data_IF_715192009109
#
_entry.id   IF_715192009109
#
_cell.length_a   1.000
_cell.length_b   1.000
_cell.length_c   1.000
_cell.angle_alpha   90.00
_cell.angle_beta   90.00
_cell.angle_gamma   90.00
#
_symmetry.space_group_name_H-M   'P 1'
#
loop_
_entity.id
_entity.type
_entity.pdbx_description
1 polymer ?
#
# COMPACT_ATOMS: atom_id res chain seq x y z
N UNK A 1 -39.35 23.71 18.76
CA UNK A 1 -38.40 24.20 17.48
C UNK A 1 -38.03 22.68 17.03
N UNK A 2 -38.33 21.80 16.23
CA UNK A 2 -38.28 20.61 15.42
C UNK A 2 -37.61 20.54 14.67
N UNK A 3 -35.91 20.00 14.92
CA UNK A 3 -34.92 20.11 14.26
C UNK A 3 -35.23 19.30 13.32
N UNK A 4 -34.67 19.53 11.99
CA UNK A 4 -35.14 18.55 10.58
C UNK A 4 -34.29 17.71 11.35
N UNK A 5 -34.97 16.21 10.96
CA UNK A 5 -34.19 15.08 11.03
C UNK A 5 -33.22 14.80 10.17
N UNK A 6 -31.97 14.70 10.04
CA UNK A 6 -30.86 14.78 8.74
C UNK A 6 -31.65 13.13 7.73
N UNK A 7 -31.54 13.68 7.04
CA UNK A 7 -31.80 12.70 5.73
C UNK A 7 -30.74 11.72 5.80
N UNK A 8 -30.71 10.07 5.70
CA UNK A 8 -30.05 8.86 5.47
C UNK A 8 -28.88 9.34 4.52
N UNK A 9 -28.72 9.56 2.96
CA UNK A 9 -27.67 10.49 2.20
C UNK A 9 -26.78 11.77 3.11
N UNK A 10 -27.60 12.81 3.83
CA UNK A 10 -27.16 13.25 4.25
C UNK A 10 -25.72 12.50 5.85
N UNK A 11 -26.41 11.77 6.21
CA UNK A 11 -25.90 11.11 7.18
C UNK A 11 -24.92 10.15 7.04
N UNK A 12 -25.14 9.56 5.87
CA UNK A 12 -23.93 8.71 5.50
C UNK A 12 -22.77 9.27 4.63
N UNK A 13 -22.96 10.70 3.76
CA UNK A 13 -22.20 11.53 3.40
C UNK A 13 -21.55 11.67 4.53
N UNK A 14 -21.76 12.54 5.73
CA UNK A 14 -21.12 12.35 6.85
C UNK A 14 -19.88 11.54 7.04
N UNK A 15 -20.98 10.98 7.72
CA UNK A 15 -20.06 9.12 7.93
C UNK A 15 -18.66 9.00 7.53
N UNK A 16 -18.84 9.36 5.82
CA UNK A 16 -17.58 8.90 4.45
C UNK A 16 -16.99 10.59 4.49
N UNK A 17 -17.08 11.44 4.57
CA UNK A 17 -16.78 12.46 4.92
C UNK A 17 -15.95 12.58 6.30
N UNK A 18 -16.30 12.53 7.40
CA UNK A 18 -15.74 12.56 8.34
C UNK A 18 -14.31 12.41 8.50
N UNK A 19 -13.16 12.97 9.15
CA UNK A 19 -11.65 12.68 8.88
C UNK A 19 -11.72 12.23 10.67
N UNK A 20 -11.50 11.13 11.08
CA UNK A 20 -11.71 10.76 12.28
C UNK A 20 -10.13 10.35 12.30
N UNK A 21 -9.34 11.17 13.57
CA UNK A 21 -8.25 11.26 13.48
C UNK A 21 -7.44 10.37 15.02
N UNK A 22 -7.25 9.12 14.43
CA UNK A 22 -7.07 8.23 15.98
C UNK A 22 -5.63 7.79 15.66
N UNK A 23 -4.95 7.28 16.70
CA UNK A 23 -3.87 6.79 17.34
C UNK A 23 -3.04 6.21 16.51
N UNK A 24 -3.58 4.82 16.02
CA UNK A 24 -3.34 4.38 15.18
C UNK A 24 -3.13 4.80 13.63
N UNK A 25 -3.59 5.72 13.17
CA UNK A 25 -3.72 6.57 12.39
C UNK A 25 -2.33 7.43 12.08
N UNK A 26 -2.48 8.77 13.13
CA UNK A 26 -1.25 9.45 13.59
C UNK A 26 -0.34 8.98 13.89
N UNK A 27 -0.05 7.73 14.17
CA UNK A 27 1.04 6.94 14.27
C UNK A 27 1.76 6.30 12.92
N UNK A 28 1.05 5.95 12.19
CA UNK A 28 1.39 5.85 10.49
C UNK A 28 1.97 6.74 9.74
N UNK A 29 0.82 7.74 10.21
CA UNK A 29 1.26 9.10 9.24
C UNK A 29 2.49 9.82 9.52
N UNK A 30 2.61 10.16 10.82
CA UNK A 30 4.07 10.82 11.96
C UNK A 30 5.15 9.65 10.52
N UNK A 31 4.98 8.73 11.14
CA UNK A 31 5.93 7.69 10.44
C UNK A 31 6.34 7.68 9.04
N UNK A 32 5.40 7.66 8.77
CA UNK A 32 5.37 7.67 6.63
C UNK A 32 5.91 9.19 6.54
N UNK A 33 5.58 10.24 7.30
CA UNK A 33 5.88 11.62 6.51
C UNK A 33 7.63 11.26 6.87
N UNK A 34 8.15 11.06 8.04
CA UNK A 34 9.68 11.12 8.27
C UNK A 34 10.44 10.13 7.52
N UNK A 35 9.53 8.41 7.24
CA UNK A 35 10.17 8.38 5.76
C UNK A 35 10.58 9.17 4.66
N UNK A 36 9.54 9.31 4.17
CA UNK A 36 9.24 9.80 3.28
C UNK A 36 10.04 11.48 2.65
N UNK A 37 10.06 12.22 4.14
CA UNK A 37 11.15 13.19 4.38
C UNK A 37 12.82 13.03 4.31
N UNK A 38 12.74 11.84 4.79
CA UNK A 38 14.28 11.10 4.46
C UNK A 38 14.47 10.37 3.46
N UNK A 39 13.73 10.10 2.72
CA UNK A 39 13.80 9.42 2.03
C UNK A 39 14.65 9.95 0.34
N UNK A 40 15.29 8.71 -0.02
CA UNK A 40 16.43 9.63 -1.24
C UNK A 40 16.16 9.00 -2.56
N UNK A 41 16.26 10.09 -4.09
CA UNK A 41 15.78 8.73 -5.13
C UNK A 41 16.22 7.46 -5.10
N UNK A 42 15.34 6.87 -5.56
CA UNK A 42 15.26 5.35 -5.75
C UNK A 42 14.90 4.32 -4.72
N UNK A 43 14.69 5.15 -3.32
CA UNK A 43 14.06 4.42 -2.19
C UNK A 43 12.68 3.66 -2.33
N UNK A 44 12.32 3.04 -1.68
CA UNK A 44 11.27 2.74 -1.16
C UNK A 44 10.21 2.59 0.04
N UNK A 45 8.82 3.12 0.05
CA UNK A 45 8.35 3.58 1.45
C UNK A 45 7.48 2.70 1.28
N UNK A 46 7.00 1.24 1.78
CA UNK A 46 5.90 0.78 1.81
C UNK A 46 5.14 0.84 3.02
N UNK A 47 3.84 1.33 2.44
CA UNK A 47 2.64 1.86 3.26
C UNK A 47 1.49 0.23 3.57
N UNK A 48 1.83 -0.22 4.09
CA UNK A 48 0.47 -1.71 4.30
C UNK A 48 -0.22 -2.06 5.70
N UNK A 49 -1.38 -2.59 5.52
CA UNK A 49 -2.20 -2.30 6.22
C UNK A 49 -3.81 -3.02 6.26
N UNK A 50 -4.50 -3.66 6.61
CA UNK A 50 -5.50 -4.55 6.40
C UNK A 50 -6.45 -3.34 5.12
N UNK A 51 -7.09 -4.29 4.18
CA UNK A 51 -8.24 -3.36 3.32
C UNK A 51 -9.07 -2.87 3.99
N UNK A 52 -9.75 -1.29 3.72
CA UNK A 52 -10.02 -0.60 4.58
C UNK A 52 -9.94 -0.21 5.50
N UNK A 53 -8.41 0.38 6.15
CA UNK A 53 -7.83 0.33 7.22
C UNK A 53 -7.68 2.17 7.24
N UNK A 54 -7.74 2.64 5.95
CA UNK A 54 -7.65 4.36 5.83
C UNK A 54 -6.46 4.57 4.95
N UNK A 55 -5.81 3.72 4.41
CA UNK A 55 -4.25 4.09 3.54
C UNK A 55 -4.19 5.31 2.52
N UNK A 56 -5.66 5.02 1.64
CA UNK A 56 -5.92 6.01 0.54
C UNK A 56 -5.85 7.54 1.25
N UNK A 57 -6.85 7.29 2.31
CA UNK A 57 -6.78 8.49 2.70
C UNK A 57 -5.39 9.25 3.67
N UNK A 58 -4.73 8.74 4.51
CA UNK A 58 -3.22 8.30 5.26
C UNK A 58 -2.14 9.13 3.39
N UNK A 59 -2.67 8.83 2.33
CA UNK A 59 -1.84 9.40 1.37
C UNK A 59 -2.25 11.09 0.80
N UNK A 60 -3.59 11.02 0.76
CA UNK A 60 -4.31 12.50 0.16
C UNK A 60 -3.08 13.17 1.67
N UNK A 61 -3.59 13.04 2.59
CA UNK A 61 -2.74 13.44 3.59
C UNK A 61 -1.44 13.61 3.39
N UNK A 62 -0.76 12.61 3.44
CA UNK A 62 1.20 12.66 3.26
C UNK A 62 1.18 13.77 2.49
N UNK A 63 0.62 13.93 0.89
CA UNK A 63 0.89 14.15 -0.01
C UNK A 63 0.90 15.93 0.02
N UNK A 64 -0.62 15.99 0.59
CA UNK A 64 -0.99 17.67 1.43
C UNK A 64 0.40 18.36 2.37
N UNK A 65 1.17 17.58 3.11
CA UNK A 65 2.49 17.93 4.08
C UNK A 65 3.50 17.81 3.72
N UNK A 66 3.85 17.03 2.95
CA UNK A 66 5.02 16.86 1.75
C UNK A 66 5.52 18.14 0.89
N UNK A 67 4.19 18.07 -0.26
CA UNK A 67 3.81 18.91 -0.90
C UNK A 67 3.46 20.24 -1.10
N UNK A 68 2.55 20.48 0.00
CA UNK A 68 1.88 21.62 0.80
C UNK A 68 0.57 22.11 -1.08
N UNK A 69 0.49 23.08 -0.74
CA UNK A 69 -0.45 23.58 -2.36
C UNK A 69 0.21 23.35 -3.37
N UNK A 70 -0.08 22.69 -4.24
CA UNK A 70 0.26 22.75 -6.04
C UNK A 70 -0.91 23.41 -6.69
N UNK A 71 0.14 24.08 -7.35
CA UNK A 71 -0.60 24.71 -8.62
C UNK A 71 -0.36 24.73 -9.90
N UNK A 72 -0.72 23.30 -10.60
CA UNK A 72 -0.24 22.52 -11.92
C UNK A 72 -0.56 23.95 -12.95
N UNK A 73 -1.93 24.02 -13.19
CA UNK A 73 -1.97 25.26 -14.51
C UNK A 73 -1.00 26.27 -14.44
N UNK A 74 -0.65 27.08 -13.24
CA UNK A 74 0.36 28.34 -13.05
C UNK A 74 2.20 27.57 -13.83
N UNK A 75 2.38 26.25 -12.64
CA UNK A 75 3.75 25.76 -12.86
C UNK A 75 3.96 24.55 -13.51
N UNK A 76 3.28 24.02 -13.90
CA UNK A 76 3.29 22.56 -14.41
C UNK A 76 3.81 21.48 -13.68
N UNK A 77 4.32 21.43 -12.12
CA UNK A 77 4.50 20.82 -11.33
C UNK A 77 3.96 20.29 -11.00
N UNK A 78 3.97 18.92 -10.61
CA UNK A 78 3.48 17.32 -10.35
C UNK A 78 4.55 16.75 -9.05
N UNK A 79 4.59 17.43 -8.16
CA UNK A 79 5.55 16.61 -7.14
C UNK A 79 5.19 15.42 -6.43
N UNK A 80 4.04 14.95 -6.51
CA UNK A 80 3.17 13.73 -6.24
C UNK A 80 2.44 12.72 -7.24
N UNK A 81 2.35 12.06 -7.90
CA UNK A 81 1.67 11.20 -8.04
C UNK A 81 0.74 10.35 -7.81
N UNK A 82 -0.56 10.00 -7.67
CA UNK A 82 -1.16 8.72 -7.16
C UNK A 82 -1.13 8.28 -8.05
N UNK A 83 -0.96 6.52 -8.49
CA UNK A 83 -2.53 5.86 -9.47
C UNK A 83 -2.73 4.57 -8.50
N UNK A 84 -4.01 4.16 -8.59
CA UNK A 84 -4.51 3.12 -8.56
C UNK A 84 -3.67 1.53 -9.29
N UNK A 85 -3.30 0.63 -9.25
CA UNK A 85 -2.84 -0.35 -9.57
C UNK A 85 -4.14 -1.73 -9.62
N UNK A 86 -5.12 -1.60 -10.79
CA UNK A 86 -5.88 -2.08 -10.64
C UNK A 86 -5.76 -3.12 -11.78
N UNK A 87 -6.22 -4.25 -12.14
CA UNK A 87 -6.51 -5.42 -12.54
C UNK A 87 -7.58 -4.92 -14.01
N UNK A 88 -6.75 -4.14 -15.20
CA UNK A 88 -7.81 -3.85 -16.40
C UNK A 88 -7.08 -4.55 -17.43
N UNK A 89 -5.83 -5.59 -17.50
CA UNK A 89 -5.72 -6.72 -18.49
C UNK A 89 -6.89 -8.09 -19.03
N UNK A 90 -6.75 -8.12 -19.84
CA UNK A 90 -7.23 -9.44 -20.18
C UNK A 90 -7.57 -10.40 -19.56
N UNK A 91 -9.30 -10.86 -19.24
CA UNK A 91 -9.18 -11.80 -17.88
C UNK A 91 -9.22 -11.27 -16.69
N UNK A 92 -9.25 -9.98 -16.63
CA UNK A 92 -8.78 -9.40 -15.12
C UNK A 92 -7.53 -9.69 -14.64
N UNK A 93 -6.68 -9.88 -15.21
CA UNK A 93 -5.26 -9.64 -14.98
C UNK A 93 -4.74 -7.92 -14.79
N UNK A 94 -3.51 -8.30 -14.17
CA UNK A 94 -2.41 -6.95 -13.86
C UNK A 94 -1.80 -7.36 -15.66
N UNK A 95 -1.98 -5.42 -16.09
CA UNK A 95 -1.28 -5.21 -17.57
C UNK A 95 -0.68 -4.08 -16.93
N UNK A 96 0.91 -4.56 -17.24
CA UNK A 96 1.77 -2.92 -17.25
C UNK A 96 1.82 -1.88 -18.00
N UNK A 97 0.97 -2.09 -19.44
CA UNK A 97 0.94 -1.56 -20.42
C UNK A 97 -0.40 -0.25 -19.95
N UNK A 98 -1.43 -1.17 -19.64
CA UNK A 98 -2.48 -0.61 -18.91
C UNK A 98 -2.30 0.47 -17.82
N UNK A 99 -1.52 0.14 -17.11
CA UNK A 99 -1.31 0.85 -15.70
C UNK A 99 -0.01 2.10 -16.58
N UNK A 100 0.54 1.98 -17.38
CA UNK A 100 1.41 2.96 -17.61
C UNK A 100 0.84 3.61 -18.18
N UNK A 101 -0.28 3.59 -19.05
CA UNK A 101 -1.45 5.03 -19.37
C UNK A 101 -2.19 5.73 -18.68
N UNK A 102 -2.45 4.75 -17.45
CA UNK A 102 -2.81 5.58 -16.41
C UNK A 102 -2.14 6.20 -15.53
N UNK A 103 -0.23 6.08 -15.22
CA UNK A 103 0.68 7.22 -15.09
C UNK A 103 0.58 8.11 -16.08
N UNK A 104 0.30 7.92 -17.28
CA UNK A 104 0.13 8.97 -18.15
C UNK A 104 -0.74 10.19 -17.85
N UNK A 105 -1.94 9.45 -17.68
CA UNK A 105 -3.16 10.07 -16.96
C UNK A 105 -2.80 11.05 -15.80
N UNK A 106 -2.18 10.27 -14.63
CA UNK A 106 -2.38 10.63 -13.44
C UNK A 106 -1.28 12.14 -13.52
N UNK A 107 -0.09 11.72 -14.27
CA UNK A 107 0.70 12.72 -14.38
C UNK A 107 1.02 14.02 -15.50
N UNK A 108 -0.68 13.83 -16.25
CA UNK A 108 -1.22 14.73 -16.60
C UNK A 108 -0.39 14.92 -18.16
N UNK A 109 0.04 13.94 -18.66
CA UNK A 109 0.99 13.73 -20.01
C UNK A 109 -0.18 14.62 -21.09
N UNK A 110 -0.05 15.17 -22.45
CA UNK A 110 -0.45 16.15 -22.84
C UNK A 110 -0.73 15.06 -23.96
N UNK A 111 -0.22 14.34 -24.34
CA UNK A 111 -0.70 13.32 -25.36
C UNK A 111 -1.19 11.98 -25.04
N UNK A 112 -0.57 11.54 -24.19
CA UNK A 112 -1.06 9.92 -23.50
C UNK A 112 -2.09 9.96 -22.29
N UNK A 113 -1.87 11.18 -21.69
CA UNK A 113 -2.95 11.71 -20.29
C UNK A 113 -4.21 12.08 -20.87
N UNK A 114 -4.70 11.75 -21.84
CA UNK A 114 -5.91 12.26 -22.50
C UNK A 114 -7.08 11.41 -23.28
N UNK A 115 -6.13 10.07 -22.53
CA UNK A 115 -7.23 9.23 -23.48
C UNK A 115 -8.17 8.31 -22.48
N UNK A 116 -9.35 7.89 -23.02
CA UNK A 116 -10.60 7.74 -22.37
C UNK A 116 -11.78 8.97 -22.11
N UNK A 117 -11.19 9.85 -21.96
CA UNK A 117 -12.43 11.21 -21.41
C UNK A 117 -13.72 11.40 -22.56
N UNK A 118 -14.73 11.60 -22.15
CA UNK A 118 -15.86 11.49 -23.17
C UNK A 118 -15.85 12.34 -24.27
N UNK A 119 -14.65 13.23 -24.24
CA UNK A 119 -14.61 14.37 -25.37
C UNK A 119 -13.58 14.23 -26.43
N UNK A 120 -13.19 12.99 -26.02
CA UNK A 120 -12.51 13.07 -27.49
C UNK A 120 -12.51 11.44 -28.41
N UNK A 121 -13.49 11.59 -29.71
CA UNK A 121 -13.56 10.77 -30.51
C UNK A 121 -12.33 11.26 -31.53
N UNK A 122 -11.51 11.59 -30.80
CA UNK A 122 -10.04 12.18 -31.87
C UNK A 122 -9.36 11.33 -32.12
N UNK A 123 -7.47 11.33 -33.00
CA UNK A 123 -6.89 10.34 -33.40
C UNK A 123 -6.02 10.17 -32.06
N UNK A 124 -5.85 10.99 -31.02
CA UNK A 124 -5.38 10.36 -29.66
C UNK A 124 -5.30 9.25 -29.16
N UNK A 125 -6.46 8.82 -29.15
CA UNK A 125 -7.20 7.67 -28.20
C UNK A 125 -6.63 6.11 -29.19
N UNK A 126 -6.37 6.08 -30.57
CA UNK A 126 -6.49 5.21 -31.42
C UNK A 126 -4.76 5.30 -31.45
N UNK A 127 -3.97 6.25 -30.86
CA UNK A 127 -2.21 6.17 -30.92
C UNK A 127 -1.82 5.76 -29.74
N UNK A 128 -2.47 5.76 -28.96
CA UNK A 128 -1.94 4.96 -27.42
C UNK A 128 -2.19 3.60 -27.80
N UNK A 129 -3.07 3.22 -27.96
CA UNK A 129 -3.50 1.57 -28.24
C UNK A 129 -2.55 1.15 -29.15
N UNK A 130 -1.61 1.43 -29.85
CA UNK A 130 -0.89 1.27 -30.72
C UNK A 130 0.29 1.52 -30.24
N UNK A 131 0.75 2.40 -29.71
CA UNK A 131 2.02 2.81 -29.27
C UNK A 131 2.69 1.68 -28.29
N UNK A 132 3.66 1.46 -28.78
CA UNK A 132 4.63 -0.08 -27.98
C UNK A 132 4.72 0.47 -26.89
N UNK A 133 5.04 -0.34 -25.67
CA UNK A 133 5.83 -0.52 -24.10
C UNK A 133 6.56 0.83 -24.13
N UNK A 134 7.77 0.12 -24.67
CA UNK A 134 8.81 1.06 -24.20
C UNK A 134 9.29 2.57 -24.70
N UNK A 135 8.44 3.03 -25.88
CA UNK A 135 7.80 4.49 -26.39
C UNK A 135 7.19 4.99 -25.09
N UNK A 136 5.77 4.26 -24.54
CA UNK A 136 5.19 5.08 -23.87
C UNK A 136 5.79 4.69 -22.34
N UNK A 137 7.04 3.87 -22.06
CA UNK A 137 7.65 4.21 -20.78
C UNK A 137 8.87 5.20 -20.91
N UNK A 138 9.63 5.24 -21.94
CA UNK A 138 10.54 6.89 -22.34
C UNK A 138 9.58 8.35 -22.04
N UNK A 139 8.67 8.41 -22.78
CA UNK A 139 7.56 9.43 -22.69
C UNK A 139 7.09 9.27 -21.20
N UNK A 140 7.15 8.40 -20.51
CA UNK A 140 6.56 9.29 -19.10
C UNK A 140 7.67 9.40 -18.20
N UNK A 141 8.94 9.08 -18.06
CA UNK A 141 10.20 8.81 -17.70
C UNK A 141 10.43 10.94 -17.47
N UNK A 142 10.33 11.22 -19.23
CA UNK A 142 10.49 12.24 -19.08
C UNK A 142 9.25 13.32 -18.95
N UNK A 143 7.90 12.65 -18.52
CA UNK A 143 6.58 13.66 -17.64
C UNK A 143 7.11 13.48 -16.57
N UNK A 144 7.84 12.47 -15.80
CA UNK A 144 8.17 12.89 -14.19
C UNK A 144 9.15 13.80 -13.85
N UNK A 145 10.18 13.83 -15.06
CA UNK A 145 11.26 14.97 -15.16
C UNK A 145 11.01 16.43 -15.29
N UNK A 146 10.24 16.66 -15.85
CA UNK A 146 9.53 17.45 -16.79
C UNK A 146 8.65 18.17 -15.10
N UNK A 147 7.40 17.37 -14.46
CA UNK A 147 6.57 17.14 -13.82
C UNK A 147 7.45 17.73 -12.49
N UNK A 148 8.45 17.64 -12.35
CA UNK A 148 9.54 17.44 -10.82
C UNK A 148 8.78 16.44 -10.02
N UNK A 149 8.04 15.67 -10.62
CA UNK A 149 7.78 14.36 -9.55
C UNK A 149 8.69 13.49 -8.40
N UNK A 150 8.56 13.97 -7.23
CA UNK A 150 9.41 13.45 -6.47
C UNK A 150 8.79 12.80 -5.34
N UNK A 151 7.85 11.89 -5.92
CA UNK A 151 7.19 10.52 -5.36
C UNK A 151 6.21 10.31 -6.25
N UNK A 152 6.28 9.18 -6.34
CA UNK A 152 4.98 7.96 -6.95
C UNK A 152 4.42 7.15 -5.68
N UNK A 153 3.23 7.25 -5.62
CA UNK A 153 2.57 6.58 -4.72
C UNK A 153 1.64 5.67 -5.56
N UNK A 154 1.48 4.44 -4.84
CA UNK A 154 0.77 3.03 -6.09
C UNK A 154 0.14 2.71 -5.38
N UNK A 155 -1.29 2.92 -5.05
CA UNK A 155 -2.38 2.12 -3.92
C UNK A 155 -2.57 0.61 -4.69
N UNK A 156 -3.29 0.18 -3.87
CA UNK A 156 -3.53 -1.22 -4.10
C UNK A 156 -2.92 -2.43 -4.71
N UNK A 157 -1.17 -1.97 -4.38
CA UNK A 157 0.06 -2.24 -4.89
C UNK A 157 -0.67 -4.03 -5.32
N UNK A 158 -1.20 -4.87 -4.44
CA UNK A 158 -1.06 -6.03 -4.24
C UNK A 158 -1.72 -6.35 -5.41
N UNK A 159 -2.48 -5.88 -6.52
CA UNK A 159 -3.24 -6.88 -7.77
C UNK A 159 -2.24 -6.78 -8.42
N UNK A 160 -0.64 -6.52 -8.63
CA UNK A 160 0.44 -6.83 -9.36
C UNK A 160 0.20 -8.41 -9.17
N UNK A 161 -0.02 -9.06 -8.26
CA UNK A 161 -0.20 -10.50 -8.20
C UNK A 161 -0.72 -11.44 -9.50
N UNK A 162 -1.79 -10.44 -9.78
CA UNK A 162 -2.63 -11.29 -11.24
C UNK A 162 -2.03 -11.27 -12.15
N UNK A 163 -0.47 -10.55 -12.68
CA UNK A 163 -0.18 -10.14 -13.63
C UNK A 163 -0.22 -11.57 -14.25
N UNK A 164 0.33 -12.69 -13.91
CA UNK A 164 0.30 -13.50 -14.24
C UNK A 164 0.42 -14.87 -13.79
N UNK A 165 -0.12 -16.13 -13.75
CA UNK A 165 0.13 -17.41 -13.42
C UNK A 165 0.98 -17.65 -12.46
N UNK A 166 1.96 -17.48 -12.52
CA UNK A 166 2.92 -17.66 -11.61
C UNK A 166 3.45 -16.13 -10.78
N UNK A 167 3.72 -16.43 -9.19
CA UNK A 167 4.19 -15.04 -8.61
C UNK A 167 5.67 -14.60 -9.29
N UNK A 168 6.40 -15.21 -10.36
CA UNK A 168 7.52 -14.14 -10.50
C UNK A 168 7.25 -12.85 -11.43
N UNK A 169 5.81 -12.92 -11.86
CA UNK A 169 5.40 -12.02 -13.10
C UNK A 169 5.22 -10.51 -12.01
N UNK A 170 4.72 -11.05 -10.53
CA UNK A 170 4.43 -9.77 -9.89
C UNK A 170 5.45 -9.08 -8.89
N UNK A 171 6.79 -10.07 -9.04
CA UNK A 171 8.43 -9.75 -8.66
C UNK A 171 8.77 -8.47 -9.90
N UNK A 172 8.69 -8.90 -10.90
CA UNK A 172 9.38 -8.78 -12.18
C UNK A 172 8.85 -7.36 -12.59
N UNK A 173 7.00 -7.25 -12.10
CA UNK A 173 6.69 -5.75 -12.27
C UNK A 173 7.37 -4.74 -10.90
N UNK A 174 7.58 -5.37 -9.70
CA UNK A 174 8.08 -4.82 -8.88
C UNK A 174 9.03 -4.27 -8.98
N UNK A 175 9.91 -4.70 -9.50
CA UNK A 175 11.64 -4.37 -9.47
C UNK A 175 11.47 -3.21 -10.99
N UNK A 176 10.80 -4.03 -12.05
CA UNK A 176 10.20 -2.67 -12.66
C UNK A 176 9.96 -1.19 -12.43
N UNK A 177 8.67 -1.28 -11.35
CA UNK A 177 8.44 -0.05 -10.89
C UNK A 177 9.64 0.46 -10.22
N UNK A 178 10.66 -0.02 -9.22
CA UNK A 178 11.85 0.66 -8.72
C UNK A 178 12.83 0.87 -9.78
N UNK A 179 13.09 0.12 -10.86
CA UNK A 179 14.13 0.58 -11.79
C UNK A 179 13.64 1.92 -12.58
N UNK A 180 12.56 2.51 -12.58
CA UNK A 180 12.02 3.41 -13.06
C UNK A 180 12.00 4.36 -12.02
N UNK A 181 11.71 4.45 -10.83
CA UNK A 181 12.09 5.05 -9.98
C UNK A 181 13.08 5.82 -9.97
N UNK A 182 14.04 4.71 -9.53
CA UNK A 182 15.76 5.27 -9.61
C UNK A 182 15.94 6.22 -11.07
N UNK A 183 15.24 5.58 -11.91
CA UNK A 183 16.09 6.55 -13.13
C UNK A 183 15.38 7.85 -13.63
N UNK A 184 14.21 7.87 -12.90
CA UNK A 184 13.65 9.32 -12.83
C UNK A 184 13.75 10.25 -11.53
N UNK A 185 14.41 9.36 -10.39
CA UNK A 185 15.27 10.14 -9.32
C UNK A 185 13.52 10.75 -8.56
N UNK A 186 12.76 9.66 -8.70
CA UNK A 186 11.59 9.44 -7.46
C UNK A 186 11.93 8.16 -6.27
N UNK A 187 11.16 9.02 -5.68
CA UNK A 187 10.73 8.03 -4.30
C UNK A 187 9.50 6.75 -4.64
N UNK A 188 9.43 5.96 -4.93
CA UNK A 188 8.33 5.14 -5.22
C UNK A 188 7.65 4.87 -3.35
N UNK A 189 6.02 4.62 -3.17
CA UNK A 189 5.52 4.51 -2.60
C UNK A 189 4.87 3.62 -2.48
N UNK A 190 4.92 2.35 -1.93
CA UNK A 190 4.02 1.19 -2.08
C UNK A 190 3.03 0.97 -1.27
N UNK A 191 1.85 0.98 -1.83
CA UNK A 191 0.40 1.59 -0.74
C UNK A 191 -0.19 0.12 -1.35
N UNK A 192 -0.61 -0.67 0.28
CA UNK A 192 -1.55 -2.34 -0.39
C UNK A 192 -2.40 -2.43 1.05
N UNK A 193 -3.19 -3.66 0.75
CA UNK A 193 -3.25 -4.46 1.80
C UNK A 193 -2.06 -6.04 1.77
N UNK A 194 -2.03 -6.38 2.81
CA UNK A 194 -0.95 -7.53 3.04
C UNK A 194 -0.35 -8.37 1.98
N UNK A 195 -1.33 -9.21 1.07
CA UNK A 195 -0.09 -9.41 0.30
C UNK A 195 0.68 -8.76 -0.57
N UNK A 196 0.48 -7.75 -0.66
CA UNK A 196 2.17 -6.80 -1.46
C UNK A 196 3.28 -7.18 -0.48
N UNK A 197 2.82 -7.83 1.00
CA UNK A 197 4.38 -7.80 1.51
C UNK A 197 5.17 -9.28 1.00
N UNK A 198 4.36 -9.96 0.55
CA UNK A 198 5.02 -11.77 -0.25
C UNK A 198 5.49 -11.17 -1.24
N UNK A 199 5.28 -9.89 -2.25
CA UNK A 199 5.87 -9.66 -3.52
C UNK A 199 6.86 -8.95 -2.97
N UNK A 200 6.58 -7.84 -2.06
CA UNK A 200 7.90 -6.87 -1.68
C UNK A 200 9.14 -8.16 -0.86
N UNK A 201 8.96 -8.93 -0.13
CA UNK A 201 9.54 -9.78 0.63
C UNK A 201 10.61 -10.77 -0.55
N UNK A 202 10.50 -11.09 -1.87
CA UNK A 202 10.70 -11.67 -2.67
C UNK A 202 11.44 -11.43 -3.60
N UNK A 203 11.47 -9.61 -2.93
CA UNK A 203 12.46 -8.80 -4.46
C UNK A 203 14.14 -8.38 -3.39
N UNK A 204 15.04 -9.01 -3.58
CA UNK A 204 16.31 -8.93 -2.72
C UNK A 204 16.85 -7.31 -3.45
N UNK A 205 16.36 -6.80 -4.62
CA UNK A 205 16.84 -5.32 -4.70
C UNK A 205 15.80 -4.22 -4.16
N UNK A 206 14.94 -4.98 -3.14
CA UNK A 206 13.80 -3.61 -2.42
C UNK A 206 14.15 -3.63 -0.86
N UNK A 207 15.00 -4.84 -0.58
CA UNK A 207 14.80 -5.21 0.59
C UNK A 207 15.92 -3.83 1.44
N UNK A 208 16.98 -3.59 0.91
CA UNK A 208 17.78 -2.58 1.58
C UNK A 208 17.92 -1.87 1.56
N UNK A 209 17.00 -0.88 0.82
CA UNK A 209 16.10 0.66 0.32
C UNK A 209 15.07 1.03 0.74
N UNK A 210 14.32 -0.42 1.85
CA UNK A 210 12.82 -0.29 2.11
C UNK A 210 13.00 0.72 3.79
N UNK A 211 11.92 1.31 3.49
CA UNK A 211 11.00 1.57 5.14
C UNK A 211 9.69 1.02 5.22
N UNK A 212 9.72 0.09 5.86
CA UNK A 212 8.02 -0.44 5.77
C UNK A 212 7.42 0.15 7.26
N UNK A 213 5.85 1.39 7.01
CA UNK A 213 5.36 1.53 7.88
C UNK A 213 3.68 0.83 7.69
N UNK A 214 3.20 0.19 8.93
CA UNK A 214 1.80 -0.23 9.04
C UNK A 214 0.98 0.75 9.99
N UNK A 215 0.32 0.40 9.07
CA UNK A 215 -1.23 0.70 9.43
C UNK A 215 -1.87 0.11 9.77
N UNK A 216 -1.92 -0.50 11.15
CA UNK A 216 -2.93 -1.67 12.03
C UNK A 216 -3.80 -1.39 12.19
N UNK A 217 -5.24 -2.41 12.18
CA UNK A 217 -5.93 -2.05 12.76
C UNK A 217 -5.99 -2.37 13.96
N UNK A 218 -6.82 -1.81 15.17
CA UNK A 218 -7.55 -1.88 16.37
C UNK A 218 -7.91 -4.03 16.58
N UNK A 219 -6.55 -4.19 17.98
CA UNK A 219 -6.33 -5.51 18.47
C UNK A 219 -7.41 -5.43 20.07
N UNK A 220 -7.69 -6.77 19.84
CA UNK A 220 -8.44 -6.54 21.18
C UNK A 220 -7.60 -6.45 22.60
N UNK A 221 -6.83 -5.52 22.79
CA UNK A 221 -6.48 -4.82 23.70
C UNK A 221 -7.01 -4.14 24.52
N UNK A 222 -6.80 -3.88 25.89
CA UNK A 222 -7.26 -2.91 26.55
C UNK A 222 -7.24 -1.50 25.69
N UNK A 223 -5.65 -1.07 25.62
CA UNK A 223 -5.42 0.26 24.88
C UNK A 223 -6.13 0.45 23.70
N UNK A 224 -6.56 -0.74 23.21
CA UNK A 224 -7.46 -0.55 21.66
C UNK A 224 -8.50 -0.42 21.78
N UNK A 225 -9.36 -1.29 22.49
CA UNK A 225 -10.58 -1.11 23.01
C UNK A 225 -10.48 0.17 23.65
N UNK A 226 -10.21 1.14 24.31
CA UNK A 226 -10.20 2.16 24.59
C UNK A 226 -10.39 2.93 23.10
N UNK A 227 -9.31 3.27 22.67
CA UNK A 227 -9.24 4.11 21.74
C UNK A 227 -10.34 3.82 20.24
N UNK A 228 -10.88 2.71 20.20
CA UNK A 228 -11.95 2.15 19.73
C UNK A 228 -12.90 2.83 20.13
N UNK A 229 -13.59 2.75 21.41
CA UNK A 229 -14.67 3.37 21.62
C UNK A 229 -14.81 4.64 21.82
N UNK A 230 -13.47 5.43 21.42
CA UNK A 230 -13.20 6.54 21.31
C UNK A 230 -14.22 7.03 19.81
N UNK A 231 -13.93 6.07 18.65
CA UNK A 231 -14.04 6.12 17.49
C UNK A 231 -16.02 6.07 17.82
N UNK A 232 -16.03 5.20 18.20
CA UNK A 232 -17.58 4.57 18.76
C UNK A 232 -18.24 5.87 18.91
N UNK A 233 -17.83 6.65 19.50
CA UNK A 233 -18.31 7.97 20.63
C UNK A 233 -18.62 8.90 19.64
N UNK A 234 -17.38 9.16 18.64
CA UNK A 234 -17.61 10.45 17.68
C UNK A 234 -18.56 9.85 16.31
N UNK A 235 -18.83 8.02 15.98
CA UNK A 235 -19.97 7.97 15.31
C UNK A 235 -21.07 7.98 15.98
N UNK A 236 -21.58 7.59 17.32
CA UNK A 236 -22.95 7.99 17.96
C UNK A 236 -22.93 9.38 17.84
N UNK A 237 -22.03 10.48 17.84
CA UNK A 237 -22.69 11.85 17.59
C UNK A 237 -22.85 12.34 16.29
N UNK A 238 -22.58 11.37 15.52
CA UNK A 238 -22.82 11.64 13.73
C UNK A 238 -23.98 10.75 13.19
N UNK A 239 -24.29 9.84 14.48
CA UNK A 239 -25.65 9.12 13.41
C UNK A 239 -26.72 9.54 14.91
N UNK A 240 -26.49 10.30 16.26
CA UNK A 240 -27.68 10.98 16.86
C UNK A 240 -29.22 11.41 16.71
N UNK A 241 -29.39 11.63 15.55
CA UNK A 241 -30.94 12.18 15.36
C UNK A 241 -31.72 10.75 15.10
N UNK A 242 -31.12 9.66 14.18
CA UNK A 242 -31.39 8.63 13.57
C UNK A 242 -31.19 7.40 14.35
N UNK A 243 -30.73 7.39 15.88
CA UNK A 243 -30.35 6.42 16.56
C UNK A 243 -31.00 6.28 18.01
N UNK A 244 -31.04 5.00 19.05
CA UNK A 244 -31.09 5.28 20.53
C UNK A 244 -29.65 5.96 20.76
N UNK A 245 -29.70 6.36 22.37
CA UNK A 245 -28.46 7.26 22.71
C UNK A 245 -27.60 6.09 23.12
N UNK A 246 -26.49 6.23 22.30
CA UNK A 246 -24.99 5.82 22.67
C UNK A 246 -24.90 4.41 21.61
N UNK A 247 -26.11 4.04 21.12
CA UNK A 247 -25.99 2.99 20.22
C UNK A 247 -24.79 1.87 20.02
N UNK A 248 -23.94 2.57 19.27
CA UNK A 248 -22.47 2.13 19.16
C UNK A 248 -21.72 1.85 19.93
N UNK A 249 -21.39 2.98 21.09
CA UNK A 249 -21.07 2.62 22.43
C UNK A 249 -21.18 1.54 23.05
N UNK A 250 -22.17 1.34 23.15
CA UNK A 250 -23.30 0.19 23.87
C UNK A 250 -23.01 -1.29 23.37
N UNK A 251 -23.18 -1.06 22.34
CA UNK A 251 -23.05 -2.31 21.05
C UNK A 251 -21.12 -2.60 20.98
N UNK A 252 -20.21 -2.32 21.54
CA UNK A 252 -18.43 -1.73 21.26
C UNK A 252 -17.96 -3.40 21.13
N UNK A 253 -18.55 -4.49 22.14
CA UNK A 253 -17.89 -5.72 21.44
C UNK A 253 -18.47 -6.17 20.19
N UNK A 254 -19.60 -6.19 19.89
CA UNK A 254 -20.30 -6.80 18.57
C UNK A 254 -19.67 -5.85 17.37
N UNK A 255 -19.20 -4.46 17.60
CA UNK A 255 -18.97 -3.74 16.81
C UNK A 255 -17.49 -3.90 16.56
N UNK A 256 -16.89 -4.26 17.65
CA UNK A 256 -15.38 -4.39 17.37
C UNK A 256 -15.24 -6.31 16.35
N UNK A 257 -16.18 -6.82 16.60
CA UNK A 257 -15.97 -8.27 15.84
C UNK A 257 -16.26 -8.28 14.88
N UNK A 258 -17.71 -7.68 14.55
CA UNK A 258 -18.20 -7.42 12.96
C UNK A 258 -17.16 -6.57 12.20
N UNK A 259 -16.16 -6.01 12.92
CA UNK A 259 -15.19 -4.56 11.73
C UNK A 259 -14.37 -5.93 11.94
N UNK A 260 -13.93 -6.22 12.65
CA UNK A 260 -12.02 -6.69 13.00
C UNK A 260 -11.29 -6.10 13.57
N UNK A 261 -11.95 -4.98 14.11
CA UNK A 261 -11.05 -3.98 14.49
C UNK A 261 -10.53 -2.85 13.56
N UNK A 262 -11.19 -3.29 12.16
CA UNK A 262 -10.90 -2.27 11.41
C UNK A 262 -11.61 -0.88 10.75
N UNK A 263 -11.45 0.54 10.97
CA UNK A 263 -12.47 1.52 10.86
C UNK A 263 -13.14 1.79 9.75
N UNK A 264 -12.70 0.81 8.52
CA UNK A 264 -13.38 1.48 6.97
C UNK A 264 -14.28 0.05 7.10
N UNK A 265 -14.48 -0.91 7.85
CA UNK A 265 -15.32 -1.91 8.08
C UNK A 265 -16.58 -1.74 8.81
N UNK A 266 -15.82 -1.25 10.11
CA UNK A 266 -17.09 -0.32 10.72
C UNK A 266 -18.22 0.85 10.24
N UNK A 267 -17.25 1.72 9.25
CA UNK A 267 -17.88 2.78 8.63
C UNK A 267 -18.75 2.07 7.51
N UNK A 268 -18.40 1.15 6.99
CA UNK A 268 -19.09 0.87 5.80
C UNK A 268 -20.10 -0.30 6.36
N UNK A 269 -20.15 -0.84 7.42
CA UNK A 269 -21.23 -1.45 8.31
C UNK A 269 -22.10 -0.02 8.64
N UNK A 270 -22.00 0.66 9.23
CA UNK A 270 -22.72 1.71 9.89
C UNK A 270 -23.08 2.25 8.56
N UNK A 271 -22.70 2.51 7.13
CA UNK A 271 -23.33 3.20 6.04
C UNK A 271 -24.85 2.15 5.85
N UNK A 272 -24.49 0.81 5.84
CA UNK A 272 -25.72 0.18 5.43
C UNK A 272 -26.49 -0.29 6.52
N UNK A 273 -26.24 0.09 7.74
CA UNK A 273 -27.28 0.00 8.71
C UNK A 273 -27.94 1.74 8.53
N UNK A 274 -27.53 2.69 8.53
CA UNK A 274 -28.31 3.75 7.78
C UNK A 274 -28.92 3.97 6.74
N UNK A 275 -28.35 3.03 5.76
CA UNK A 275 -29.29 2.83 4.93
C UNK A 275 -30.98 1.59 5.04
N UNK A 276 -30.70 0.54 5.88
CA UNK A 276 -31.95 -0.42 5.94
C UNK A 276 -32.82 0.66 7.27
N UNK A 277 -31.79 1.86 8.26
CA UNK A 277 -32.79 2.34 9.16
C UNK A 277 -33.93 3.23 8.43
N UNK A 278 -33.62 3.76 6.90
CA UNK A 278 -33.93 4.70 6.91
C UNK A 278 -34.99 3.61 5.49
N UNK A 279 -34.40 2.84 4.88
CA UNK A 279 -35.64 1.94 4.08
C UNK A 279 -36.74 1.59 4.89
N UNK A 280 -36.30 0.82 6.32
CA UNK A 280 -37.97 0.43 6.95
C UNK A 280 -38.30 1.16 8.46
N UNK A 281 -37.86 3.07 8.09
CA UNK A 281 -38.37 4.08 9.44
C UNK A 281 -38.41 3.13 10.45
N UNK A 282 -37.46 2.36 10.89
CA UNK A 282 -36.64 1.96 12.49
C UNK A 282 -35.37 2.66 13.12
N UNK A 283 -35.18 3.03 14.09
CA UNK A 283 -34.33 3.84 14.33
C UNK A 283 -33.10 2.64 14.44
N UNK A 284 -31.91 3.25 14.30
CA UNK A 284 -30.59 2.29 14.47
C UNK A 284 -30.70 1.78 16.05
N UNK A 285 -30.46 0.77 15.99
CA UNK A 285 -30.47 -0.31 17.40
C UNK A 285 -29.82 -1.53 17.55
N UNK A 286 -29.52 -2.59 18.62
CA UNK A 286 -28.28 -2.91 18.33
C UNK A 286 -28.95 -3.94 17.46
N UNK A 287 -30.38 -4.49 17.63
CA UNK A 287 -30.80 -5.26 16.67
C UNK A 287 -30.39 -5.16 15.28
N UNK A 288 -30.85 -4.07 14.98
CA UNK A 288 -30.93 -3.65 13.17
C UNK A 288 -29.32 -3.57 12.78
N UNK A 289 -28.71 -3.02 13.84
CA UNK A 289 -26.89 -3.15 13.53
C UNK A 289 -26.45 -5.01 13.21
N UNK A 290 -26.86 -6.31 13.99
CA UNK A 290 -26.44 -7.23 13.94
C UNK A 290 -27.71 -7.97 12.97
N UNK A 291 -28.59 -7.34 12.13
CA UNK A 291 -29.29 -7.52 10.89
C UNK A 291 -28.46 -7.16 9.68
N UNK A 292 -27.90 -6.46 9.24
CA UNK A 292 -26.93 -5.28 8.57
C UNK A 292 -25.42 -6.02 8.67
N UNK A 293 -24.98 -6.60 9.61
CA UNK A 293 -23.86 -7.13 10.11
C UNK A 293 -23.31 -8.17 8.49
N UNK A 294 -21.91 -8.47 8.14
CA UNK A 294 -21.35 -9.01 7.30
C UNK A 294 -21.58 -10.94 7.86
N UNK A 295 -21.73 -11.51 7.29
CA UNK A 295 -21.84 -12.84 7.02
C UNK A 295 -21.02 -13.71 8.02
N UNK A 296 -20.54 -14.61 8.30
CA UNK A 296 -19.80 -15.09 9.46
C UNK A 296 -18.63 -16.28 8.23
N UNK A 297 -19.20 -16.54 7.10
CA UNK A 297 -18.37 -16.67 5.90
C UNK A 297 -17.69 -16.09 5.37
N UNK A 298 -17.66 -14.16 4.97
CA UNK A 298 -17.03 -12.77 5.04
C UNK A 298 -16.34 -12.77 5.80
N UNK A 299 -16.73 -12.23 6.82
CA UNK A 299 -15.86 -11.95 7.82
C UNK A 299 -15.01 -13.25 8.25
N UNK A 300 -15.16 -14.45 7.93
CA UNK A 300 -13.95 -15.60 7.98
C UNK A 300 -12.58 -15.27 7.34
N UNK A 301 -13.23 -15.34 5.73
CA UNK A 301 -12.43 -14.98 4.73
C UNK A 301 -11.59 -13.79 4.84
N UNK A 302 -12.06 -12.40 6.00
CA UNK A 302 -11.69 -11.40 5.40
C UNK A 302 -10.36 -11.58 6.58
N UNK A 303 -11.11 -11.93 7.75
CA UNK A 303 -10.09 -12.48 9.17
C UNK A 303 -8.82 -12.92 9.14
N UNK A 304 -9.12 -14.17 7.77
CA UNK A 304 -7.89 -14.90 7.08
C UNK A 304 -6.45 -13.89 6.48
N UNK A 305 -7.63 -13.30 5.60
CA UNK A 305 -6.20 -12.73 4.57
C UNK A 305 -5.70 -11.18 6.25
N UNK A 306 -6.00 -10.99 7.02
CA UNK A 306 -5.64 -9.86 8.51
C UNK A 306 -4.99 -11.10 8.91
N UNK A 307 -5.08 -11.86 9.18
CA UNK A 307 -3.98 -13.10 10.59
C UNK A 307 -2.62 -13.60 9.62
N UNK A 308 -3.11 -13.68 8.72
CA UNK A 308 -1.87 -14.31 7.66
C UNK A 308 -0.71 -13.34 7.50
N UNK A 309 -1.65 -12.02 7.66
CA UNK A 309 -0.69 -10.52 7.12
C UNK A 309 -0.12 -10.00 8.04
N UNK A 310 -0.82 -10.38 9.57
CA UNK A 310 -0.10 -9.35 10.29
C UNK A 310 1.12 -10.39 10.81
N UNK A 311 0.72 -11.92 10.89
CA UNK A 311 2.23 -12.60 11.07
C UNK A 311 3.48 -12.75 9.93
N UNK A 312 3.61 -11.55 9.01
CA UNK A 312 4.79 -11.47 8.68
C UNK A 312 5.05 -9.90 9.12
N UNK A 313 4.71 -9.38 9.99
CA UNK A 313 5.46 -8.48 10.79
C UNK A 313 6.05 -8.89 11.81
N UNK A 314 5.84 -10.38 12.62
CA UNK A 314 6.46 -10.45 13.53
C UNK A 314 7.55 -10.49 13.36
N UNK A 315 9.03 -10.13 14.34
CA UNK A 315 10.24 -9.95 14.69
C UNK A 315 10.45 -11.90 14.03
N UNK A 316 11.55 -11.65 13.63
CA UNK A 316 12.31 -13.19 13.27
C UNK A 316 12.56 -14.16 14.89
N UNK A 317 12.76 -13.46 15.81
CA UNK A 317 13.10 -14.29 16.89
C UNK A 317 12.08 -14.43 17.46
N UNK A 318 10.78 -14.11 17.19
CA UNK A 318 9.01 -15.01 17.41
C UNK A 318 9.44 -16.49 17.07
N UNK A 319 10.16 -16.85 15.63
CA UNK A 319 10.46 -18.42 15.30
C UNK A 319 12.01 -18.65 15.86
N UNK A 320 12.37 -18.74 16.85
CA UNK A 320 13.82 -19.01 17.03
C UNK A 320 13.37 -20.77 18.26
N UNK A 321 12.72 -21.10 17.63
CA UNK A 321 12.96 -22.69 17.87
C UNK A 321 13.02 -23.54 16.64
N UNK A 322 14.00 -23.64 15.67
CA UNK A 322 14.63 -24.39 14.80
C UNK A 322 16.42 -24.27 13.93
N UNK A 323 16.56 -23.11 14.24
CA UNK A 323 18.13 -22.36 13.68
C UNK A 323 18.65 -22.26 14.94
N UNK A 324 19.23 -23.23 15.77
CA UNK A 324 20.42 -23.32 16.99
C UNK A 324 21.61 -24.87 16.75
N UNK A 325 21.62 -24.83 15.07
CA UNK A 325 22.57 -25.71 14.70
C UNK A 325 23.87 -24.70 14.01
N UNK A 326 24.75 -24.53 14.18
CA UNK A 326 25.63 -23.84 13.69
C UNK A 326 25.87 -22.70 13.89
N UNK A 327 25.63 -21.62 14.95
CA UNK A 327 27.08 -21.19 14.99
C UNK A 327 28.25 -21.47 14.92
N UNK A 328 28.73 -21.36 13.42
CA UNK A 328 30.26 -21.27 13.34
C UNK A 328 31.17 -20.58 14.06
N UNK A 329 31.85 -20.55 14.75
CA UNK A 329 32.50 -20.48 15.66
C UNK A 329 33.73 -19.29 14.70
N UNK A 330 33.60 -18.09 14.81
CA UNK A 330 34.07 -16.92 14.36
C UNK A 330 36.09 -17.24 14.52
N UNK A 331 36.60 -17.46 13.82
CA UNK A 331 38.01 -18.07 13.53
C UNK A 331 38.70 -16.58 13.21
N UNK A 332 39.69 -16.45 13.92
CA UNK A 332 39.98 -14.89 13.86
C UNK A 332 41.17 -15.39 12.53
N UNK A 333 41.29 -13.98 11.92
CA UNK A 333 42.00 -14.04 10.39
C UNK A 333 43.43 -15.01 10.65
N UNK A 334 43.45 -15.68 9.83
CA UNK A 334 44.79 -16.59 9.23
C UNK A 334 45.44 -15.64 8.83
N UNK A 335 46.96 -14.91 9.60
CA UNK A 335 47.97 -14.23 8.64
C UNK A 335 48.12 -14.79 7.31
N UNK A 336 47.88 -14.23 6.22
CA UNK A 336 48.55 -14.11 5.43
C UNK A 336 50.09 -14.39 5.19
N UNK A 337 51.01 -15.25 4.97
CA UNK A 337 52.47 -15.03 5.02
C UNK A 337 52.78 -14.01 3.67
N UNK A 338 53.81 -12.97 3.54
CA UNK A 338 54.00 -11.95 3.07
C UNK A 338 54.68 -12.66 1.88
N UNK A 339 54.14 -11.71 1.10
CA UNK A 339 54.53 -12.32 -0.66
C UNK A 339 56.02 -12.25 -1.31
N UNK A 340 56.47 -13.07 -1.75
CA UNK A 340 57.38 -13.03 -2.73
C UNK A 340 58.78 -13.92 -1.87
N UNK A 341 57.77 -15.37 -0.93
CA UNK A 341 59.49 -16.31 -0.78
C UNK A 341 58.74 -17.62 -1.01
N UNK A 342 58.91 -18.22 -2.19
CA UNK A 342 58.73 -19.22 -2.73
C UNK A 342 60.23 -19.76 -2.43
N UNK A 343 60.11 -21.27 -1.64
CA UNK A 343 60.93 -21.78 -1.34
C UNK A 343 61.78 -22.40 -2.43
N UNK A 344 62.95 -22.74 -3.08
CA UNK A 344 63.23 -23.02 -3.96
C UNK A 344 63.31 -24.81 -4.24
N UNK A 345 62.43 -25.43 -5.25
CA UNK A 345 62.35 -26.57 -6.02
C UNK A 345 63.62 -27.14 -6.34
N UNK A 346 64.01 -27.97 -5.90
CA UNK A 346 65.29 -29.07 -6.50
C UNK A 346 64.63 -30.02 -7.29
N UNK A 347 64.93 -29.63 -8.40
CA UNK A 347 64.61 -31.03 -9.41
C UNK A 347 65.21 -31.71 -9.43
N UNK A 348 65.04 -33.32 -9.50
CA UNK A 348 66.35 -34.41 -9.74
C UNK A 348 66.76 -34.60 -11.35
N UNK A 349 68.41 -34.65 -11.36
CA UNK A 349 69.00 -34.57 -12.42
C UNK A 349 68.50 -35.12 -13.69
N UNK A 350 67.46 -34.89 -14.98
CA UNK A 350 67.42 -35.71 -16.13
C UNK A 350 66.06 -34.82 -16.72
N UNK A 351 65.27 -34.27 -16.59
CA UNK A 351 64.35 -33.60 -16.70
C UNK A 351 64.33 -32.31 -17.49
N UNK A 352 65.28 -32.08 -18.84
CA UNK A 352 65.66 -30.69 -19.04
C UNK A 352 65.49 -31.60 -20.48
N UNK A 353 64.49 -31.25 -21.34
CA UNK A 353 63.83 -30.97 -22.90
C UNK A 353 62.31 -31.72 -22.70
N UNK A 354 61.94 -31.41 -23.42
CA UNK A 354 60.33 -31.34 -23.53
C UNK A 354 59.69 -30.41 -24.03
N UNK A 355 59.61 -29.46 -24.78
CA UNK A 355 58.42 -28.62 -25.66
C UNK A 355 57.83 -29.00 -26.37
N UNK A 356 56.69 -28.48 -26.89
CA UNK A 356 55.80 -28.33 -27.72
C UNK A 356 54.75 -29.00 -28.19
N UNK A 357 53.37 -28.79 -28.11
CA UNK A 357 51.85 -29.26 -27.98
C UNK A 357 50.66 -28.16 -27.85
#
# INVERSE_FOLDING_TARGET
>A
MGGIAMKAPQVISKLNSTKIVHRNWQLALGEAFAALSLASPGDVVCITGPSRAGKTKLITELVGLLCGEIDFERDGILPAVIVDAENTGPHGRFSTKAFTLKLHQAVRHPIYGVIGQEFSDGPANTKADRTNEPTLRFALENAFRLRKTRFLFVDEAQHVRYVSKDSQGGYAVMDSWKCMAKTCGLVLVVVGAYPILQVIGHSPHMIGRKSQIHLPRYYATDHDLAEFGKILATYDQIIADIAIEQVLTQSAEMLYHGSLGCIGLLRNWLGRAVARSHATGKQLSPALLKEVMFSKADLAAISEEIYQGEKLFEPADAHSQSSRDRAMKVMPPKSKGKPFQRKPKRYAPGNRTGGDG
#
